data_IF_213420531250
#
_entry.id   IF_213420531250
#
_cell.length_a   1.000
_cell.length_b   1.000
_cell.length_c   1.000
_cell.angle_alpha   90.00
_cell.angle_beta   90.00
_cell.angle_gamma   90.00
#
_symmetry.space_group_name_H-M   'P 1'
#
loop_
_entity.id
_entity.type
_entity.pdbx_description
1 polymer ?
#
# COMPACT_ATOMS: atom_id res chain seq x y z
N UNK A 1 -30.55 2.18 -12.78
CA UNK A 1 -29.71 1.98 -13.31
C UNK A 1 -29.67 3.43 -14.84
N UNK A 2 -28.14 3.79 -14.18
CA UNK A 2 -27.81 5.13 -14.81
C UNK A 2 -27.12 4.87 -16.15
N UNK A 3 -26.38 4.10 -16.67
CA UNK A 3 -25.18 4.52 -17.44
C UNK A 3 -25.44 2.77 -18.23
N UNK A 4 -25.87 2.01 -18.01
CA UNK A 4 -26.09 0.96 -18.91
C UNK A 4 -26.11 0.74 -20.10
N UNK A 5 -27.01 1.76 -20.71
CA UNK A 5 -26.50 1.95 -22.35
C UNK A 5 -25.27 2.63 -22.91
N UNK A 6 -24.88 3.23 -21.90
CA UNK A 6 -23.30 4.22 -22.63
C UNK A 6 -22.58 2.86 -22.41
N UNK A 7 -22.05 1.74 -21.78
CA UNK A 7 -20.83 0.64 -21.68
C UNK A 7 -21.65 -0.68 -22.36
N UNK A 8 -20.41 -1.62 -22.52
CA UNK A 8 -20.84 -3.12 -22.68
C UNK A 8 -21.25 -3.37 -21.67
N UNK A 9 -22.26 -4.33 -21.24
CA UNK A 9 -22.52 -4.95 -20.52
C UNK A 9 -21.65 -5.54 -19.32
N UNK A 10 -20.66 -6.27 -19.96
CA UNK A 10 -19.45 -6.72 -19.59
C UNK A 10 -18.59 -5.82 -18.50
N UNK A 11 -18.47 -4.56 -19.20
CA UNK A 11 -17.68 -3.26 -18.65
C UNK A 11 -18.64 -2.87 -17.08
N UNK A 12 -19.38 -2.74 -17.92
CA UNK A 12 -21.29 -2.02 -16.40
C UNK A 12 -21.15 -2.73 -15.67
N UNK A 13 -21.07 -4.27 -15.38
CA UNK A 13 -21.06 -5.05 -14.28
C UNK A 13 -19.66 -6.13 -14.17
N UNK A 14 -18.92 -5.78 -14.76
CA UNK A 14 -17.73 -5.88 -14.39
C UNK A 14 -17.46 -6.04 -12.88
N UNK A 15 -17.01 -7.23 -12.03
CA UNK A 15 -16.37 -7.06 -10.99
C UNK A 15 -15.27 -6.60 -10.96
N UNK A 16 -14.88 -5.60 -9.73
CA UNK A 16 -14.13 -5.20 -9.04
C UNK A 16 -12.87 -5.82 -8.82
N UNK A 17 -12.34 -6.02 -9.37
CA UNK A 17 -10.35 -6.60 -9.40
C UNK A 17 -9.95 -5.66 -8.76
N UNK A 18 -8.71 -5.89 -8.05
CA UNK A 18 -7.96 -5.47 -6.85
C UNK A 18 -7.21 -4.46 -7.07
N UNK A 19 -6.90 -2.96 -7.41
CA UNK A 19 -6.26 -2.88 -8.10
C UNK A 19 -4.58 -3.28 -8.21
N UNK A 20 -3.94 -4.13 -7.86
CA UNK A 20 -2.72 -4.89 -8.10
C UNK A 20 -2.94 -6.08 -9.21
N UNK A 21 -4.46 -6.66 -9.40
CA UNK A 21 -4.47 -7.35 -10.29
C UNK A 21 -4.96 -6.58 -12.20
N UNK A 22 -5.42 -5.54 -11.52
CA UNK A 22 -5.63 -4.35 -13.13
C UNK A 22 -4.13 -4.17 -13.93
N UNK A 23 -3.06 -4.24 -13.32
CA UNK A 23 -2.28 -3.25 -13.56
C UNK A 23 -0.96 -4.70 -14.48
N UNK A 24 -1.28 -5.84 -13.51
CA UNK A 24 -0.73 -6.84 -13.75
C UNK A 24 0.45 -7.22 -12.39
N UNK A 25 0.86 -8.32 -12.29
CA UNK A 25 1.57 -8.99 -10.84
C UNK A 25 2.65 -8.51 -11.16
N UNK A 26 3.97 -8.53 -12.29
CA UNK A 26 5.14 -8.23 -12.26
C UNK A 26 5.34 -6.99 -12.08
N UNK A 27 4.31 -6.15 -11.98
CA UNK A 27 4.64 -4.34 -11.26
C UNK A 27 4.83 -4.85 -9.97
N UNK A 28 4.26 -5.15 -8.89
CA UNK A 28 4.38 -5.53 -7.54
C UNK A 28 5.53 -6.62 -6.94
N UNK A 29 5.64 -7.60 -7.98
CA UNK A 29 6.93 -8.20 -7.37
C UNK A 29 7.91 -7.72 -7.86
N UNK A 30 7.99 -6.73 -8.93
CA UNK A 30 9.34 -6.15 -9.13
C UNK A 30 9.65 -4.99 -7.72
N UNK A 31 8.68 -4.23 -7.45
CA UNK A 31 8.72 -3.37 -6.48
C UNK A 31 9.33 -3.95 -5.18
N UNK A 32 8.86 -4.91 -5.03
CA UNK A 32 9.35 -5.68 -3.64
C UNK A 32 10.99 -6.16 -3.84
N UNK A 33 10.82 -6.98 -5.06
CA UNK A 33 12.60 -6.92 -5.51
C UNK A 33 13.83 -6.13 -5.39
N UNK A 34 13.41 -5.04 -5.83
CA UNK A 34 14.11 -3.81 -5.98
C UNK A 34 14.04 -3.67 -4.26
N UNK A 35 13.09 -3.83 -3.44
CA UNK A 35 13.16 -3.03 -2.12
C UNK A 35 14.01 -4.07 -1.16
N UNK A 36 13.98 -5.12 -1.88
CA UNK A 36 15.00 -6.45 -0.94
C UNK A 36 16.25 -6.25 -1.44
N UNK A 37 16.59 -5.94 -2.38
CA UNK A 37 18.05 -5.63 -2.99
C UNK A 37 18.76 -3.67 -2.60
N UNK A 38 17.71 -3.30 -2.44
CA UNK A 38 18.26 -1.74 -1.94
C UNK A 38 18.56 -1.90 -0.76
N UNK A 39 17.68 -2.27 0.13
CA UNK A 39 17.36 -2.11 1.86
C UNK A 39 17.74 -3.11 2.32
N UNK A 40 18.76 -3.19 3.21
CA UNK A 40 19.30 -4.11 4.75
C UNK A 40 18.32 -4.55 5.91
N UNK A 41 18.60 -5.64 6.19
CA UNK A 41 18.02 -6.38 7.41
C UNK A 41 18.40 -5.39 8.67
N UNK A 42 19.62 -5.12 8.52
CA UNK A 42 20.51 -4.18 9.48
C UNK A 42 19.64 -2.78 9.32
N UNK A 43 19.37 -1.91 8.43
CA UNK A 43 19.13 -1.03 7.52
C UNK A 43 17.50 -1.13 9.19
N UNK A 44 16.58 -2.03 8.47
CA UNK A 44 15.38 -2.58 8.99
C UNK A 44 15.38 -2.27 10.59
N UNK A 45 16.70 -2.77 10.90
CA UNK A 45 16.91 -3.24 12.32
C UNK A 45 17.01 -1.72 12.95
N UNK A 46 17.60 -0.75 12.62
CA UNK A 46 17.69 0.59 12.71
C UNK A 46 16.66 1.86 12.63
N UNK A 47 15.94 1.58 11.87
CA UNK A 47 14.46 1.70 11.03
C UNK A 47 14.27 3.34 12.26
N UNK A 48 14.02 3.28 13.05
CA UNK A 48 13.53 3.74 14.44
C UNK A 48 14.82 5.03 14.28
N UNK A 49 15.87 4.89 14.33
CA UNK A 49 16.70 5.53 14.43
C UNK A 49 16.97 6.64 13.28
N UNK A 50 16.51 6.57 12.30
CA UNK A 50 16.43 7.09 10.88
C UNK A 50 15.54 7.65 10.89
N UNK A 51 14.63 7.27 11.03
CA UNK A 51 12.44 7.85 10.64
C UNK A 51 12.03 7.86 11.73
N UNK A 52 12.37 8.09 13.08
CA UNK A 52 12.14 8.52 14.38
C UNK A 52 10.18 8.74 14.32
N UNK A 53 9.43 9.29 12.87
CA UNK A 53 8.21 9.78 12.92
C UNK A 53 7.90 8.38 12.06
N UNK A 54 6.86 8.11 12.07
CA UNK A 54 6.27 6.98 11.42
C UNK A 54 7.31 5.84 10.64
N UNK A 55 7.88 4.85 11.91
CA UNK A 55 8.84 4.27 10.96
C UNK A 55 8.20 3.01 10.08
N UNK A 56 9.07 3.27 8.59
CA UNK A 56 9.04 2.02 7.39
C UNK A 56 8.96 0.48 8.17
N UNK A 57 7.62 0.12 8.40
CA UNK A 57 7.49 -1.41 8.70
C UNK A 57 8.16 -2.32 7.15
N UNK A 58 7.96 -2.23 6.48
CA UNK A 58 8.82 -2.81 5.49
C UNK A 58 9.82 -2.03 4.23
N UNK A 59 10.62 -3.49 3.86
CA UNK A 59 11.85 -2.29 3.09
C UNK A 59 11.07 -1.52 1.69
N UNK A 60 9.88 -2.45 1.48
CA UNK A 60 8.98 -0.92 0.29
C UNK A 60 9.18 -0.20 0.95
N UNK A 61 8.29 0.28 1.77
CA UNK A 61 8.08 1.59 2.84
C UNK A 61 9.50 2.18 3.26
N UNK A 62 10.51 1.39 3.06
CA UNK A 62 11.94 2.36 3.46
C UNK A 62 12.23 3.16 2.63
N UNK A 63 12.46 2.68 1.04
CA UNK A 63 12.70 3.01 0.03
C UNK A 63 11.71 3.97 -0.51
N UNK A 64 10.58 4.27 0.23
CA UNK A 64 9.85 5.37 -0.46
C UNK A 64 10.06 6.42 0.64
N UNK A 65 9.77 6.08 1.84
CA UNK A 65 10.24 6.88 2.87
C UNK A 65 11.88 7.72 2.85
N UNK A 66 12.93 7.09 2.60
CA UNK A 66 14.35 7.44 1.96
C UNK A 66 13.94 8.54 1.02
N UNK A 67 13.57 8.17 -0.25
CA UNK A 67 13.04 9.05 -1.47
C UNK A 67 12.09 10.52 -0.72
N UNK A 68 10.63 10.28 -0.47
CA UNK A 68 10.13 11.08 0.72
C UNK A 68 11.20 12.45 1.57
N UNK A 69 11.98 11.53 2.17
CA UNK A 69 13.13 12.50 3.05
C UNK A 69 13.79 13.12 2.03
N UNK A 70 14.26 12.53 1.30
CA UNK A 70 15.23 13.46 0.43
C UNK A 70 14.80 14.68 -0.26
N UNK A 71 13.14 14.59 -0.70
CA UNK A 71 12.78 15.89 -1.42
C UNK A 71 12.32 16.21 -0.64
N UNK A 72 11.59 16.43 0.99
CA UNK A 72 10.88 16.43 2.10
C UNK A 72 11.42 16.76 3.18
N UNK A 73 12.77 17.25 3.90
CA UNK A 73 13.20 16.72 4.90
C UNK A 73 12.97 17.42 6.12
N UNK A 74 11.68 16.98 6.60
CA UNK A 74 11.24 17.82 7.24
C UNK A 74 10.15 17.10 8.62
N UNK A 75 10.55 17.37 9.34
CA UNK A 75 9.64 16.62 10.78
C UNK A 75 8.53 16.90 10.37
N UNK A 76 7.61 18.10 10.61
CA UNK A 76 6.04 18.69 10.06
C UNK A 76 5.35 17.68 8.72
N UNK A 77 6.77 17.61 7.66
CA UNK A 77 6.46 17.18 6.32
C UNK A 77 5.81 15.52 6.38
N UNK A 78 6.77 14.90 7.50
CA UNK A 78 6.59 13.14 7.83
C UNK A 78 5.25 13.03 8.28
N UNK A 79 4.93 14.02 9.34
CA UNK A 79 3.95 13.97 10.18
C UNK A 79 2.23 14.30 9.28
N UNK A 80 2.43 15.09 8.09
CA UNK A 80 1.53 15.06 7.31
C UNK A 80 0.72 13.90 6.42
N UNK A 81 1.43 12.64 6.59
CA UNK A 81 1.33 11.50 5.92
C UNK A 81 0.71 10.75 6.71
N UNK A 82 -0.33 10.21 6.98
CA UNK A 82 -1.28 9.15 8.19
C UNK A 82 -0.27 7.64 7.80
N UNK A 83 -0.19 7.32 9.08
CA UNK A 83 0.58 5.72 9.27
C UNK A 83 -0.55 5.07 9.98
N UNK A 84 -1.77 5.30 9.49
CA UNK A 84 -2.88 4.06 10.10
C UNK A 84 -3.31 3.27 9.50
N UNK A 85 -3.39 1.92 9.84
CA UNK A 85 -3.65 0.63 9.26
C UNK A 85 -4.90 1.39 8.20
N UNK A 86 -4.95 0.49 6.86
CA UNK A 86 -5.58 0.52 5.63
C UNK A 86 -5.48 -0.37 4.94
N UNK A 87 -6.34 -0.88 4.23
CA UNK A 87 -6.26 -1.89 2.76
C UNK A 87 -7.00 -0.91 2.02
N UNK A 88 -6.10 -0.74 0.83
CA UNK A 88 -6.40 0.03 -0.46
C UNK A 88 -6.98 1.47 -0.15
N UNK A 89 -8.37 1.57 -0.48
CA UNK A 89 -8.54 3.26 -0.14
C UNK A 89 -9.32 3.39 0.82
N UNK A 90 -9.49 2.19 1.97
CA UNK A 90 -10.46 2.11 2.88
C UNK A 90 -9.40 2.76 4.27
N UNK A 91 -10.78 3.60 5.39
CA UNK A 91 -10.00 4.33 6.35
C UNK A 91 -10.13 2.82 7.44
N UNK A 92 -9.40 3.05 8.57
CA UNK A 92 -9.60 2.12 9.65
C UNK A 92 -10.80 1.60 10.22
N UNK A 93 -11.90 2.24 10.06
CA UNK A 93 -13.24 2.29 10.23
C UNK A 93 -13.85 0.70 9.18
N UNK A 94 -13.34 0.96 8.23
CA UNK A 94 -13.72 -0.01 7.43
C UNK A 94 -13.20 -1.64 7.80
N UNK A 95 -11.94 -1.33 8.24
CA UNK A 95 -11.26 -3.13 8.80
C UNK A 95 -11.71 -3.40 10.08
N UNK A 96 -12.96 -2.87 10.51
CA UNK A 96 -13.39 -2.77 12.15
C UNK A 96 -14.95 -3.71 11.28
N UNK A 97 -15.19 -2.79 10.33
CA UNK A 97 -16.72 -3.83 9.62
C UNK A 97 -16.35 -4.73 9.21
N UNK A 98 -15.86 -5.62 9.17
CA UNK A 98 -15.44 -6.87 8.52
C UNK A 98 -14.07 -7.85 8.72
N UNK A 99 -14.89 -8.78 9.76
CA UNK A 99 -13.66 -9.72 9.90
C UNK A 99 -12.84 -10.49 8.94
N UNK A 100 -13.22 -10.48 7.82
CA UNK A 100 -12.25 -11.15 6.77
C UNK A 100 -11.31 -10.47 6.41
N UNK A 101 -11.44 -8.93 6.56
CA UNK A 101 -10.22 -8.05 6.32
C UNK A 101 -9.23 -7.97 7.50
N UNK A 102 -9.87 -8.26 8.55
CA UNK A 102 -9.13 -8.22 9.90
C UNK A 102 -8.18 -9.51 9.99
N UNK A 103 -8.39 -10.03 8.94
CA UNK A 103 -7.61 -11.22 8.73
C UNK A 103 -6.94 -11.66 7.68
N UNK A 104 -6.81 -11.06 6.83
CA UNK A 104 -6.06 -10.97 5.13
C UNK A 104 -5.83 -9.97 5.16
N UNK A 105 -5.03 -9.04 5.86
CA UNK A 105 -4.41 -7.32 5.73
C UNK A 105 -2.69 -7.18 4.64
N UNK A 106 -3.16 -8.28 3.28
CA UNK A 106 -2.19 -7.92 2.70
C UNK A 106 -2.70 -6.63 1.77
N UNK A 107 -1.27 -5.93 1.84
CA UNK A 107 -1.23 -4.31 1.40
C UNK A 107 -1.49 -4.08 0.03
N UNK A 108 -1.96 -5.06 -0.98
CA UNK A 108 -1.71 -5.17 -2.01
C UNK A 108 -3.51 -5.46 -2.23
N UNK A 109 -3.53 -6.14 -1.31
CA UNK A 109 -5.53 -6.03 -1.19
C UNK A 109 -5.31 -7.78 -1.99
N UNK A 110 -4.61 -8.39 -2.45
CA UNK A 110 -5.11 -9.51 -3.49
C UNK A 110 -6.46 -10.38 -2.92
N UNK A 111 -7.28 -10.50 -3.54
CA UNK A 111 -7.67 -11.89 -2.88
C UNK A 111 -7.19 -13.51 -2.83
N UNK A 112 -7.59 -13.66 -1.60
CA UNK A 112 -7.14 -15.08 -1.06
C UNK A 112 -8.16 -15.83 -1.22
N UNK A 113 -8.22 -16.62 -2.40
CA UNK A 113 -9.20 -17.53 -2.68
C UNK A 113 -8.54 -19.16 -1.83
#
# INVERSE_FOLDING_TARGET
KAFEDYLPPEVTWRQKEQFSDGVGYGWIDSLRTIANETVTDEQMTSVRYRFPINPPLTKEEYVYRTLYSDLFPSDSAAQCVPSVPSVACSTPVALEWDEAFKKNADPSGRAVG
#
